data_IF_945812766241
#
_entry.id   IF_945812766241
#
_cell.length_a   1.000
_cell.length_b   1.000
_cell.length_c   1.000
_cell.angle_alpha   90.00
_cell.angle_beta   90.00
_cell.angle_gamma   90.00
#
_symmetry.space_group_name_H-M   'P 1'
#
loop_
_entity.id
_entity.type
_entity.pdbx_description
1 polymer ?
#
# COMPACT_ATOMS: atom_id res chain seq x y z
N UNK A 1 47.22 -44.23 -20.46
CA UNK A 1 45.68 -43.38 -21.83
C UNK A 1 44.19 -43.96 -21.22
N UNK A 2 44.36 -42.59 -20.58
CA UNK A 2 42.39 -42.62 -20.06
C UNK A 2 42.22 -40.67 -20.14
N UNK A 3 41.37 -40.34 -21.14
CA UNK A 3 40.46 -39.29 -21.45
C UNK A 3 39.29 -39.36 -20.98
N UNK A 4 38.85 -39.13 -19.74
CA UNK A 4 37.77 -38.56 -19.96
C UNK A 4 37.17 -37.33 -19.07
N UNK A 5 36.98 -36.20 -20.17
CA UNK A 5 36.43 -35.13 -20.19
C UNK A 5 34.94 -35.30 -19.59
N UNK A 6 33.99 -35.02 -18.43
CA UNK A 6 32.85 -34.35 -17.95
C UNK A 6 32.70 -33.53 -17.21
N UNK A 7 32.24 -32.11 -18.23
CA UNK A 7 31.02 -31.42 -18.14
C UNK A 7 30.78 -31.22 -17.21
N UNK A 8 30.84 -29.91 -16.86
CA UNK A 8 30.04 -28.67 -16.27
C UNK A 8 28.62 -29.38 -16.84
N UNK A 9 27.57 -28.89 -16.16
CA UNK A 9 26.52 -28.02 -16.61
C UNK A 9 25.79 -27.14 -14.65
N UNK A 10 26.52 -26.13 -14.87
CA UNK A 10 25.59 -24.85 -15.24
C UNK A 10 24.11 -25.27 -15.14
N UNK A 11 24.29 -25.84 -13.85
CA UNK A 11 22.26 -25.76 -13.47
C UNK A 11 22.68 -24.47 -12.59
N UNK A 12 22.02 -23.27 -13.48
CA UNK A 12 20.58 -22.25 -13.77
C UNK A 12 19.87 -23.12 -12.03
N UNK A 13 20.33 -22.61 -11.09
CA UNK A 13 19.64 -21.98 -9.89
C UNK A 13 18.58 -20.60 -10.53
N UNK A 14 17.65 -21.06 -11.56
CA UNK A 14 17.21 -20.11 -11.27
C UNK A 14 16.10 -20.53 -10.29
N UNK A 15 14.88 -19.27 -9.79
CA UNK A 15 13.51 -19.67 -9.22
C UNK A 15 14.20 -19.19 -7.73
N UNK A 16 14.37 -18.64 -7.38
CA UNK A 16 13.44 -17.56 -5.84
C UNK A 16 13.18 -16.17 -6.22
N UNK A 17 12.32 -15.85 -6.93
CA UNK A 17 11.48 -14.54 -6.84
C UNK A 17 10.94 -14.27 -5.94
N UNK A 18 11.19 -14.43 -4.33
CA UNK A 18 10.38 -13.87 -3.53
C UNK A 18 9.60 -12.99 -3.51
N UNK A 19 8.24 -13.20 -4.68
CA UNK A 19 7.72 -11.72 -4.87
C UNK A 19 7.04 -11.80 -3.44
N UNK A 20 7.44 -10.96 -3.00
CA UNK A 20 6.70 -10.16 -1.76
C UNK A 20 5.25 -9.30 -2.08
N UNK A 21 4.17 -10.43 -2.53
CA UNK A 21 2.73 -9.62 -3.15
C UNK A 21 2.36 -9.68 -1.55
N UNK A 22 3.09 -7.75 -1.10
CA UNK A 22 2.08 -6.90 -0.01
C UNK A 22 0.94 -6.89 -0.69
N UNK A 23 0.05 -8.20 -0.33
CA UNK A 23 -1.26 -7.86 -0.39
C UNK A 23 -1.94 -6.47 0.18
N UNK A 24 -2.75 -5.21 -0.35
CA UNK A 24 -3.29 -3.86 0.38
C UNK A 24 -4.26 -4.87 1.29
N UNK A 25 -4.13 -4.56 2.65
CA UNK A 25 -4.50 -4.57 3.63
C UNK A 25 -5.64 -4.01 3.66
N UNK A 26 -6.95 -4.08 2.75
CA UNK A 26 -8.07 -3.21 3.08
C UNK A 26 -8.39 -3.36 4.90
N UNK A 27 -7.61 -2.52 5.40
CA UNK A 27 -8.11 -2.24 6.68
C UNK A 27 -9.10 -1.51 7.02
N UNK A 28 -10.07 -2.31 6.90
CA UNK A 28 -11.61 -2.08 7.61
C UNK A 28 -11.53 -1.25 8.97
N UNK A 29 -10.97 0.03 8.79
CA UNK A 29 -10.71 0.88 10.02
C UNK A 29 -12.23 1.07 10.45
N UNK A 30 -12.56 0.19 11.49
CA UNK A 30 -13.55 0.44 12.24
C UNK A 30 -12.90 1.36 13.75
N UNK A 31 -12.43 2.36 13.04
CA UNK A 31 -12.57 3.86 14.28
C UNK A 31 -13.82 4.35 13.75
N UNK A 32 -14.69 5.22 14.95
CA UNK A 32 -15.46 6.25 14.10
C UNK A 32 -14.77 7.55 13.61
N UNK A 33 -14.66 7.16 12.76
CA UNK A 33 -13.83 8.31 11.61
C UNK A 33 -14.80 8.95 11.28
N UNK A 34 -14.95 10.24 12.13
CA UNK A 34 -16.27 11.01 11.35
C UNK A 34 -16.15 11.75 10.17
N UNK A 35 -17.05 11.35 9.16
CA UNK A 35 -16.60 11.65 7.62
C UNK A 35 -16.55 13.14 8.28
N UNK A 36 -15.72 14.27 7.61
CA UNK A 36 -16.02 15.35 7.74
C UNK A 36 -16.37 16.26 6.38
N UNK A 37 -16.99 15.63 5.94
CA UNK A 37 -17.81 16.17 3.93
C UNK A 37 -17.07 15.76 3.29
N UNK A 38 -17.23 16.04 1.86
CA UNK A 38 -16.45 16.19 0.78
C UNK A 38 -15.80 17.06 -0.04
N UNK A 39 -14.58 16.77 -0.62
CA UNK A 39 -14.20 17.90 -1.57
C UNK A 39 -13.67 17.48 -2.68
N UNK A 40 -13.74 17.89 -4.16
CA UNK A 40 -13.43 17.00 -5.28
C UNK A 40 -13.84 15.65 -5.44
N UNK A 41 -15.06 15.38 -4.81
CA UNK A 41 -15.60 14.29 -4.71
C UNK A 41 -14.78 13.08 -3.92
N UNK A 42 -13.65 13.26 -3.34
CA UNK A 42 -13.33 12.71 -2.18
C UNK A 42 -14.09 13.00 -0.53
N UNK A 43 -14.00 11.78 -0.17
CA UNK A 43 -14.46 12.05 1.57
C UNK A 43 -13.56 12.00 2.31
N UNK A 44 -13.63 13.16 3.25
CA UNK A 44 -12.60 13.72 3.87
C UNK A 44 -13.36 12.78 5.26
N UNK A 45 -11.80 12.50 5.72
CA UNK A 45 -11.58 11.65 7.47
C UNK A 45 -10.83 12.88 7.82
N UNK A 46 -11.22 12.25 9.26
CA UNK A 46 -10.27 13.27 10.61
C UNK A 46 -9.64 11.92 11.55
N UNK A 47 -8.30 11.98 11.94
CA UNK A 47 -7.38 10.98 12.27
C UNK A 47 -7.87 11.83 14.04
N UNK A 48 -7.07 10.72 14.62
CA UNK A 48 -7.15 11.17 16.33
C UNK A 48 -6.71 12.02 16.44
N UNK A 49 -5.40 12.40 15.98
CA UNK A 49 -4.65 14.02 16.21
C UNK A 49 -5.21 14.75 15.04
N UNK A 50 -6.38 15.19 14.55
CA UNK A 50 -6.88 15.97 14.40
C UNK A 50 -6.96 16.70 12.71
N UNK A 51 -5.88 15.38 12.03
CA UNK A 51 -5.42 16.24 10.86
C UNK A 51 -6.21 15.08 10.05
N UNK A 52 -6.70 16.29 8.69
CA UNK A 52 -7.71 15.75 7.75
C UNK A 52 -7.53 14.99 6.40
N UNK A 53 -7.86 14.40 6.41
CA UNK A 53 -7.31 13.11 5.01
C UNK A 53 -8.47 12.69 4.44
N UNK A 54 -8.11 12.39 2.43
CA UNK A 54 -9.01 11.94 1.99
C UNK A 54 -8.28 9.84 1.83
N UNK A 55 -8.53 9.01 1.47
CA UNK A 55 -8.27 7.74 0.96
C UNK A 55 -8.10 8.20 -0.75
N UNK A 56 -6.96 7.88 -1.37
CA UNK A 56 -6.69 8.29 -2.56
C UNK A 56 -7.34 6.88 -3.67
N UNK A 57 -7.18 6.88 -4.69
CA UNK A 57 -7.30 5.48 -5.55
C UNK A 57 -6.29 4.51 -5.49
N UNK A 58 -5.12 4.64 -4.92
CA UNK A 58 -4.46 3.31 -4.28
C UNK A 58 -4.72 3.06 -2.70
N UNK A 59 -5.87 3.98 -2.22
CA UNK A 59 -6.23 3.29 -0.85
C UNK A 59 -5.52 3.93 0.12
N UNK A 60 -4.33 4.85 0.39
CA UNK A 60 -3.36 5.78 1.06
C UNK A 60 -4.03 7.13 0.96
N UNK A 61 -3.53 7.42 2.85
CA UNK A 61 -4.19 8.59 3.22
C UNK A 61 -3.40 9.58 2.77
N UNK A 62 -4.03 10.58 1.82
CA UNK A 62 -3.66 12.11 1.56
C UNK A 62 -4.25 13.17 2.45
N UNK A 63 -3.05 13.94 3.15
CA UNK A 63 -3.17 15.06 3.99
C UNK A 63 -3.85 15.82 3.23
N UNK A 64 -5.00 16.74 3.68
CA UNK A 64 -5.32 18.01 2.93
C UNK A 64 -5.32 19.20 4.13
N UNK A 65 -5.52 20.27 3.97
CA UNK A 65 -5.09 21.36 4.92
C UNK A 65 -6.44 21.54 5.79
N UNK A 66 -6.37 21.85 7.06
CA UNK A 66 -7.56 21.59 8.27
C UNK A 66 -8.10 22.56 7.47
N UNK A 67 -8.36 23.76 6.90
CA UNK A 67 -9.09 24.41 6.29
C UNK A 67 -9.78 23.71 5.81
N UNK A 68 -10.04 22.84 4.89
CA UNK A 68 -10.57 22.52 4.04
C UNK A 68 -12.10 21.26 4.88
N UNK A 69 -11.20 21.09 5.98
CA UNK A 69 -12.11 19.56 6.67
C UNK A 69 -13.08 20.42 8.02
N UNK A 70 -14.25 20.34 7.27
CA UNK A 70 -15.46 20.49 7.30
C UNK A 70 -16.20 19.68 8.06
N UNK A 71 -15.67 19.27 9.47
CA UNK A 71 -16.45 17.87 10.50
C UNK A 71 -17.90 18.88 10.68
N UNK A 72 -18.86 18.84 10.53
CA UNK A 72 -20.42 19.16 11.36
C UNK A 72 -20.25 18.44 12.35
#
# INVERSE_FOLDING_TARGET
MKKILIIAPICSITIILFACTKTPRKTTFKTKDTSCGTVDGNVLHKDSQHNCYYLNESGQKEYVENSVCSCL
#
